data_IF_230096570364
#
_entry.id   IF_230096570364
#
_cell.length_a   1.000
_cell.length_b   1.000
_cell.length_c   1.000
_cell.angle_alpha   90.00
_cell.angle_beta   90.00
_cell.angle_gamma   90.00
#
_symmetry.space_group_name_H-M   'P 1'
#
loop_
_entity.id
_entity.type
_entity.pdbx_description
1 polymer ?
#
# COMPACT_ATOMS: atom_id res chain seq x y z
N UNK A 1 40.09 -20.66 16.51
CA UNK A 1 39.92 -21.31 14.95
C UNK A 1 39.46 -20.33 14.46
N UNK A 2 40.30 -19.85 13.51
CA UNK A 2 40.35 -18.47 12.77
C UNK A 2 39.60 -18.94 11.61
N UNK A 3 38.78 -18.07 10.95
CA UNK A 3 37.55 -18.25 9.71
C UNK A 3 38.23 -17.85 8.81
N UNK A 4 38.66 -18.11 7.89
CA UNK A 4 38.85 -16.94 6.42
C UNK A 4 37.50 -17.12 5.80
N UNK A 5 37.63 -15.90 6.19
CA UNK A 5 36.62 -15.39 4.96
C UNK A 5 36.12 -14.67 4.03
N UNK A 6 35.74 -14.69 2.65
CA UNK A 6 36.12 -14.64 1.31
C UNK A 6 35.83 -13.07 1.38
N UNK A 7 36.61 -11.75 1.12
CA UNK A 7 36.68 -10.77 0.76
C UNK A 7 35.44 -10.95 -0.41
N UNK A 8 34.59 -10.15 0.04
CA UNK A 8 33.24 -9.78 -0.67
C UNK A 8 32.96 -8.23 -0.76
N UNK A 9 33.01 -7.71 -1.90
CA UNK A 9 32.14 -6.19 -1.92
C UNK A 9 30.96 -6.24 -2.08
N UNK A 10 30.40 -5.47 -1.50
CA UNK A 10 28.93 -5.32 -1.52
C UNK A 10 28.00 -5.30 -3.01
N UNK A 11 27.66 -5.69 -3.26
CA UNK A 11 26.98 -5.84 -4.69
C UNK A 11 25.92 -4.83 -4.78
N UNK A 12 25.18 -4.50 -3.84
CA UNK A 12 24.87 -3.18 -3.87
C UNK A 12 25.16 -2.40 -2.83
N UNK A 13 26.23 -1.38 -2.83
CA UNK A 13 26.39 -0.81 -1.36
C UNK A 13 25.06 0.70 -1.72
N UNK A 14 24.56 0.37 -0.53
CA UNK A 14 23.34 1.11 -0.07
C UNK A 14 23.78 2.69 0.62
N UNK A 15 23.67 3.97 0.00
CA UNK A 15 24.03 4.90 0.90
C UNK A 15 23.19 5.08 2.21
N UNK A 16 24.12 5.43 3.51
CA UNK A 16 22.88 5.82 4.84
C UNK A 16 22.05 6.62 4.44
N UNK A 17 21.38 7.04 4.86
CA UNK A 17 19.96 7.38 5.17
C UNK A 17 19.21 7.51 3.65
N UNK A 18 18.21 5.96 3.72
CA UNK A 18 17.57 5.83 2.77
C UNK A 18 16.48 5.76 3.30
N UNK A 19 16.56 5.19 4.63
CA UNK A 19 15.26 4.93 5.31
C UNK A 19 14.12 6.67 5.31
N UNK A 20 12.87 6.37 4.89
CA UNK A 20 12.10 7.43 4.96
C UNK A 20 12.13 8.53 6.07
N UNK A 21 11.88 10.21 5.98
CA UNK A 21 12.06 10.70 7.35
C UNK A 21 10.27 10.89 7.67
N UNK A 22 10.49 11.14 8.64
CA UNK A 22 9.16 10.93 9.54
C UNK A 22 8.02 11.90 8.57
N UNK A 23 7.99 13.07 8.36
CA UNK A 23 7.41 13.28 7.03
C UNK A 23 6.84 12.71 6.29
N UNK A 24 7.66 11.66 5.51
CA UNK A 24 7.69 11.19 4.80
C UNK A 24 6.46 9.95 4.83
N UNK A 25 7.05 9.47 6.32
CA UNK A 25 5.79 8.50 7.04
C UNK A 25 4.40 9.19 6.96
N UNK A 26 4.15 10.12 7.63
CA UNK A 26 3.21 11.29 7.85
C UNK A 26 2.13 10.84 6.54
N UNK A 27 3.15 11.56 5.50
CA UNK A 27 2.24 11.51 3.95
C UNK A 27 1.64 9.77 3.55
N UNK A 28 2.41 8.91 3.98
CA UNK A 28 2.13 7.34 3.54
C UNK A 28 0.66 7.09 4.48
N UNK A 29 0.95 7.78 6.26
CA UNK A 29 -0.27 7.47 6.81
C UNK A 29 -1.59 8.05 6.52
N UNK A 30 -1.45 9.19 6.06
CA UNK A 30 -2.29 10.00 5.21
C UNK A 30 -3.43 9.49 4.40
N UNK A 31 -2.31 8.59 3.53
CA UNK A 31 -2.83 7.68 2.08
C UNK A 31 -3.40 6.18 2.72
N UNK A 32 -3.15 5.94 3.95
CA UNK A 32 -3.12 4.12 4.35
C UNK A 32 -5.06 3.93 4.40
N UNK A 33 -5.82 4.96 4.23
CA UNK A 33 -7.58 4.79 4.09
C UNK A 33 -7.54 4.42 2.53
N UNK A 34 -6.87 5.02 1.72
CA UNK A 34 -6.89 4.86 0.10
C UNK A 34 -6.24 3.04 0.39
N UNK A 35 -5.14 2.98 0.27
CA UNK A 35 -4.15 1.50 0.31
C UNK A 35 -5.26 0.47 1.05
N UNK A 36 -5.83 0.51 2.10
CA UNK A 36 -6.59 -0.35 2.65
C UNK A 36 -8.24 -0.54 2.02
N UNK A 37 -8.69 0.37 1.27
CA UNK A 37 -9.55 0.00 0.39
C UNK A 37 -9.83 -0.59 -0.68
N UNK A 38 -8.37 -0.19 -0.83
CA UNK A 38 -7.90 -1.00 -2.53
C UNK A 38 -7.30 -2.70 -2.32
N UNK A 39 -6.89 -2.82 -1.07
CA UNK A 39 -6.49 -4.37 -0.91
C UNK A 39 -7.64 -4.61 -0.48
N UNK A 40 -8.68 -4.21 0.09
CA UNK A 40 -9.83 -4.94 0.47
C UNK A 40 -10.89 -5.22 -0.87
N UNK A 41 -10.67 -4.47 -2.33
CA UNK A 41 -11.11 -4.00 -3.70
C UNK A 41 -10.13 -5.58 -4.47
N UNK A 42 -8.72 -5.40 -4.20
CA UNK A 42 -7.99 -6.92 -4.48
C UNK A 42 -8.22 -7.95 -4.14
N UNK A 43 -8.41 -7.83 -2.56
CA UNK A 43 -9.09 -9.66 -1.88
C UNK A 43 -10.17 -9.69 -2.82
N UNK A 44 -10.99 -9.03 -2.69
CA UNK A 44 -12.77 -9.52 -3.67
C UNK A 44 -12.49 -9.98 -4.40
N UNK A 45 -11.02 -9.23 -6.05
CA UNK A 45 -10.90 -9.51 -7.26
C UNK A 45 -10.24 -11.38 -6.80
N UNK A 46 -9.19 -11.24 -5.98
CA UNK A 46 -8.57 -12.72 -5.62
C UNK A 46 -8.96 -13.60 -5.22
N UNK A 47 -10.40 -13.35 -4.54
CA UNK A 47 -11.27 -14.65 -4.02
C UNK A 47 -12.23 -14.93 -5.05
N UNK A 48 -12.39 -14.25 -6.52
CA UNK A 48 -13.21 -14.80 -7.79
C UNK A 48 -12.05 -15.74 -8.68
N UNK A 49 -10.82 -16.04 -8.45
CA UNK A 49 -10.07 -16.70 -9.12
C UNK A 49 -10.39 -17.76 -8.64
N UNK A 50 -10.42 -18.65 -7.67
CA UNK A 50 -10.84 -19.81 -6.84
C UNK A 50 -11.82 -20.42 -7.11
N UNK A 51 -12.81 -19.25 -7.60
CA UNK A 51 -13.92 -20.05 -8.16
C UNK A 51 -14.67 -19.38 -9.17
N UNK A 52 -15.69 -20.52 -9.56
CA UNK A 52 -16.96 -19.92 -10.77
C UNK A 52 -17.64 -18.88 -10.02
N UNK A 53 -17.81 -17.40 -10.65
CA UNK A 53 -18.54 -16.16 -10.71
C UNK A 53 -19.96 -16.43 -10.06
N UNK A 54 -20.09 -15.74 -9.31
CA UNK A 54 -21.26 -15.52 -8.71
C UNK A 54 -22.07 -13.59 -8.08
N UNK A 55 -23.19 -13.59 -8.51
CA UNK A 55 -23.77 -12.54 -8.08
C UNK A 55 -23.51 -11.87 -6.97
N UNK A 56 -23.33 -12.69 -5.95
CA UNK A 56 -22.66 -12.10 -4.56
C UNK A 56 -21.13 -11.37 -4.66
N UNK A 57 -20.86 -12.28 -5.69
CA UNK A 57 -19.27 -11.80 -6.05
C UNK A 57 -19.08 -10.36 -6.76
N UNK A 58 -20.19 -9.84 -7.74
CA UNK A 58 -20.32 -8.81 -8.18
C UNK A 58 -20.87 -7.89 -7.04
N UNK A 59 -21.41 -8.36 -6.28
CA UNK A 59 -22.12 -7.50 -5.15
C UNK A 59 -20.46 -7.00 -4.25
N UNK A 60 -19.90 -7.82 -4.21
CA UNK A 60 -18.77 -7.70 -3.12
C UNK A 60 -18.18 -6.64 -3.62
N UNK A 61 -17.60 -7.10 -5.49
CA UNK A 61 -16.46 -6.37 -5.88
C UNK A 61 -16.90 -4.29 -5.96
N UNK A 62 -18.64 -4.12 -6.34
CA UNK A 62 -19.05 -3.05 -6.07
C UNK A 62 -18.90 -2.50 -5.13
N UNK A 63 -19.32 -2.62 -3.81
CA UNK A 63 -19.22 -2.41 -2.82
C UNK A 63 -17.69 -1.91 -2.37
N UNK A 64 -16.54 -2.93 -2.52
CA UNK A 64 -15.09 -2.39 -2.47
C UNK A 64 -14.84 -0.89 -2.85
N UNK A 65 -15.16 -1.41 -4.61
CA UNK A 65 -14.72 -0.48 -5.33
C UNK A 65 -15.25 0.91 -4.75
N UNK A 66 -16.68 0.73 -4.39
CA UNK A 66 -17.29 1.86 -4.41
C UNK A 66 -16.65 2.85 -2.48
N UNK A 67 -15.89 1.81 -1.99
CA UNK A 67 -15.56 2.27 -0.66
C UNK A 67 -13.94 2.83 -1.50
N UNK A 68 -13.26 2.12 -2.26
CA UNK A 68 -11.97 2.72 -2.77
C UNK A 68 -12.48 4.51 -3.46
N UNK A 69 -13.69 4.48 -4.17
CA UNK A 69 -14.09 6.02 -4.72
C UNK A 69 -14.07 6.95 -3.33
N UNK A 70 -15.25 6.25 -2.27
CA UNK A 70 -14.80 7.33 -1.36
C UNK A 70 -13.55 7.65 -0.70
N UNK A 71 -13.01 7.02 -0.19
CA UNK A 71 -11.65 7.33 0.44
C UNK A 71 -10.68 8.01 -0.79
N UNK A 72 -10.77 8.11 -1.58
CA UNK A 72 -10.69 8.73 -2.61
C UNK A 72 -10.27 10.32 -2.64
N UNK A 73 -11.83 10.15 -2.76
CA UNK A 73 -12.49 11.74 -2.50
C UNK A 73 -12.47 12.01 -0.95
N UNK A 74 -11.94 11.30 -0.02
CA UNK A 74 -12.47 11.65 1.47
C UNK A 74 -10.76 11.89 1.32
N UNK A 75 -9.49 11.79 0.62
CA UNK A 75 -8.57 12.19 0.53
C UNK A 75 -7.65 13.60 -0.20
N UNK A 76 -8.76 13.51 -1.64
CA UNK A 76 -8.74 14.80 -2.13
C UNK A 76 -9.40 15.66 -1.52
N UNK A 77 -10.41 15.37 -0.48
CA UNK A 77 -11.00 16.43 0.20
C UNK A 77 -10.10 17.16 1.44
N UNK A 78 -9.11 16.33 2.06
CA UNK A 78 -8.49 16.91 2.98
C UNK A 78 -7.32 18.21 2.37
N UNK A 79 -7.88 19.29 3.22
CA UNK A 79 -6.66 20.12 3.01
C UNK A 79 -5.31 19.79 3.63
N UNK A 80 -4.49 19.69 3.13
CA UNK A 80 -3.11 19.61 3.51
C UNK A 80 -3.04 20.57 4.22
N UNK A 81 -2.26 19.78 5.51
CA UNK A 81 -1.77 20.64 6.83
C UNK A 81 -0.63 21.20 6.69
N UNK A 82 -0.37 22.10 5.83
CA UNK A 82 1.02 22.73 5.40
C UNK A 82 0.77 24.40 4.53
N UNK A 83 -0.35 25.01 4.44
CA UNK A 83 -0.66 25.62 4.13
C UNK A 83 -0.97 27.05 5.51
N UNK A 84 -0.16 26.73 6.66
CA UNK A 84 -0.77 28.13 7.73
C UNK A 84 0.62 28.43 8.36
#
# INVERSE_FOLDING_TARGET
MESIAALQDRVTPWSDGLEPSDAELDVIETEMPVVLAEVELLDALIALLDRPASEFDARRIRRAHNRVLAARRDLANRTPLEAA
#
